data_IF_166189051964
#
_entry.id   IF_166189051964
#
_cell.length_a   1.000
_cell.length_b   1.000
_cell.length_c   1.000
_cell.angle_alpha   90.00
_cell.angle_beta   90.00
_cell.angle_gamma   90.00
#
_symmetry.space_group_name_H-M   'P 1'
#
loop_
_entity.id
_entity.type
_entity.pdbx_description
1 polymer ?
#
# COMPACT_ATOMS: atom_id res chain seq x y z
N UNK A 1 -1.47 -18.90 -0.05
CA UNK A 1 -1.05 -18.98 -1.46
C UNK A 1 -1.38 -17.90 -2.29
N UNK A 2 0.06 -17.03 -2.12
CA UNK A 2 -0.44 -15.72 -3.05
C UNK A 2 -1.03 -15.82 -4.57
N UNK A 3 -2.03 -15.03 -4.55
CA UNK A 3 -2.70 -14.96 -6.09
C UNK A 3 -1.84 -14.27 -6.38
N UNK A 4 -0.18 -14.36 -6.98
CA UNK A 4 0.33 -12.99 -7.78
C UNK A 4 -0.84 -12.84 -9.13
N UNK A 5 -1.34 -11.48 -9.37
CA UNK A 5 -1.86 -11.22 -10.12
C UNK A 5 -3.47 -12.00 -10.82
N UNK A 6 -4.06 -12.02 -9.49
CA UNK A 6 -5.67 -12.14 -9.86
C UNK A 6 -5.88 -10.90 -11.07
N UNK A 7 -5.91 -11.53 -12.72
CA UNK A 7 -6.27 -10.49 -13.69
C UNK A 7 -7.73 -10.79 -13.61
N UNK A 8 -8.67 -10.09 -12.93
CA UNK A 8 -10.31 -9.80 -13.24
C UNK A 8 -10.67 -9.32 -14.89
N UNK A 9 -10.18 -10.93 -15.73
CA UNK A 9 -10.63 -10.42 -16.99
C UNK A 9 -11.95 -10.84 -17.17
N UNK A 10 -12.29 -10.66 -18.13
CA UNK A 10 -13.85 -11.51 -18.96
C UNK A 10 -13.86 -13.19 -18.36
N UNK A 11 -12.55 -13.97 -17.99
CA UNK A 11 -12.30 -15.47 -18.14
C UNK A 11 -12.11 -15.52 -16.34
N UNK A 12 -12.38 -15.05 -15.53
CA UNK A 12 -12.44 -14.77 -14.05
C UNK A 12 -13.62 -14.92 -13.41
N UNK A 13 -14.53 -14.49 -14.02
CA UNK A 13 -15.46 -14.39 -14.10
C UNK A 13 -16.03 -14.44 -12.03
N UNK A 14 -15.46 -13.28 -11.68
CA UNK A 14 -15.61 -13.00 -10.20
C UNK A 14 -17.51 -12.98 -9.77
N UNK A 15 -18.03 -12.94 -10.70
CA UNK A 15 -19.55 -12.14 -11.09
C UNK A 15 -20.36 -13.94 -10.92
N UNK A 16 -19.86 -15.09 -11.10
CA UNK A 16 -20.36 -15.96 -10.94
C UNK A 16 -20.29 -16.91 -9.83
N UNK A 17 -18.98 -16.52 -9.13
CA UNK A 17 -18.71 -16.49 -7.71
C UNK A 17 -19.67 -16.86 -6.86
N UNK A 18 -19.87 -17.50 -5.67
CA UNK A 18 -20.46 -17.32 -4.46
C UNK A 18 -19.53 -16.95 -3.26
N UNK A 19 -18.24 -16.81 -3.56
CA UNK A 19 -17.25 -15.65 -2.78
C UNK A 19 -17.73 -14.29 -2.79
N UNK A 20 -17.48 -13.99 -1.70
CA UNK A 20 -17.46 -12.22 -1.63
C UNK A 20 -16.96 -11.75 -2.26
N UNK A 21 -16.86 -10.95 -2.94
CA UNK A 21 -15.81 -9.86 -3.34
C UNK A 21 -14.54 -9.18 -2.57
N UNK A 22 -15.41 -9.10 -1.30
CA UNK A 22 -14.42 -8.17 -0.25
C UNK A 22 -13.44 -9.48 0.28
N UNK A 23 -13.43 -10.73 -0.14
CA UNK A 23 -12.72 -12.04 0.30
C UNK A 23 -11.25 -11.40 -0.59
N UNK A 24 -11.42 -11.00 -1.78
CA UNK A 24 -10.46 -10.81 -2.90
C UNK A 24 -9.24 -9.30 -2.50
N UNK A 25 -8.18 -9.74 -2.31
CA UNK A 25 -7.12 -8.74 -1.75
C UNK A 25 -6.25 -8.56 -2.73
N UNK A 26 -5.85 -8.55 -3.76
CA UNK A 26 -4.83 -8.73 -4.88
C UNK A 26 -3.86 -8.05 -4.59
N UNK A 27 -2.53 -8.44 -4.10
CA UNK A 27 -0.98 -7.51 -3.92
C UNK A 27 -0.57 -7.54 -4.88
N UNK A 28 0.50 -6.42 -5.16
CA UNK A 28 1.35 -5.97 -6.27
C UNK A 28 0.62 -5.71 -7.63
N UNK A 29 -0.53 -5.08 -7.57
CA UNK A 29 -0.90 -4.83 -8.66
C UNK A 29 -0.57 -3.78 -9.29
N UNK A 30 0.57 -3.01 -9.09
CA UNK A 30 1.16 -2.18 -9.44
C UNK A 30 2.83 -2.46 -10.10
N UNK A 31 2.72 -4.42 -10.59
CA UNK A 31 3.61 -4.16 -10.90
C UNK A 31 4.05 -4.14 -12.41
N UNK A 32 2.70 -4.06 -13.25
CA UNK A 32 2.39 -3.42 -14.64
C UNK A 32 1.40 -2.95 -14.47
N UNK A 33 0.94 -2.23 -15.57
CA UNK A 33 -0.20 -1.04 -15.78
C UNK A 33 -1.22 -1.67 -16.36
N UNK A 34 -1.18 -3.05 -16.97
CA UNK A 34 -2.56 -3.74 -17.47
C UNK A 34 -3.00 -4.48 -16.21
N UNK A 35 -2.26 -5.09 -15.25
CA UNK A 35 -2.54 -5.66 -13.87
C UNK A 35 -3.29 -4.24 -13.45
N UNK A 36 -2.99 -3.05 -13.23
CA UNK A 36 -3.41 -2.19 -12.24
C UNK A 36 -4.95 -1.64 -12.86
N UNK A 37 -4.87 -1.64 -13.73
CA UNK A 37 -6.23 -1.49 -14.72
C UNK A 37 -7.35 -2.65 -14.39
N UNK A 38 -7.10 -3.55 -14.14
CA UNK A 38 -8.05 -4.46 -13.70
C UNK A 38 -8.42 -4.92 -12.93
N UNK A 39 -7.16 -4.56 -11.91
CA UNK A 39 -7.65 -4.65 -10.19
C UNK A 39 -8.32 -3.45 -10.26
N UNK A 40 -8.54 -2.23 -10.62
CA UNK A 40 -9.64 -1.07 -10.64
C UNK A 40 -10.73 -1.94 -10.37
N UNK A 41 -11.04 -2.51 -11.66
CA UNK A 41 -12.85 -3.02 -12.00
C UNK A 41 -13.05 -4.36 -10.47
N UNK A 42 -12.59 -4.30 -9.78
CA UNK A 42 -12.14 -5.26 -8.55
C UNK A 42 -12.34 -4.00 -7.50
N UNK A 43 -11.77 -3.28 -7.42
CA UNK A 43 -11.79 -2.18 -6.21
C UNK A 43 -13.60 -1.44 -6.44
N UNK A 44 -13.89 -0.96 -7.63
CA UNK A 44 -15.14 -0.55 -7.76
C UNK A 44 -16.28 -1.75 -7.78
N UNK A 45 -16.14 -3.29 -7.96
CA UNK A 45 -17.25 -4.33 -6.83
C UNK A 45 -17.16 -4.60 -5.54
N UNK A 46 -15.91 -3.50 -4.53
CA UNK A 46 -16.09 -3.56 -3.34
C UNK A 46 -14.99 -4.63 -2.64
N UNK A 47 -14.15 -5.32 -3.57
CA UNK A 47 -12.90 -5.79 -3.05
C UNK A 47 -11.74 -4.50 -3.09
N UNK A 48 -10.77 -4.85 -2.42
CA UNK A 48 -9.75 -4.49 -1.59
C UNK A 48 -8.39 -4.55 -2.51
N UNK A 49 -7.81 -3.67 -3.27
CA UNK A 49 -6.38 -3.45 -4.16
C UNK A 49 -5.43 -2.95 -3.30
N UNK A 50 -4.14 -4.34 -3.42
CA UNK A 50 -3.10 -3.65 -2.75
C UNK A 50 -2.29 -3.33 -3.71
N UNK A 51 -1.37 -2.05 -3.52
CA UNK A 51 0.04 -1.35 -4.10
C UNK A 51 0.92 -1.50 -3.39
N UNK A 52 1.91 -2.20 -3.87
CA UNK A 52 3.74 -2.05 -3.01
C UNK A 52 4.22 -0.67 -3.02
N UNK A 53 4.35 -0.45 -2.16
CA UNK A 53 5.41 0.94 -1.95
C UNK A 53 6.84 0.71 -2.65
N UNK A 54 7.09 1.80 -3.19
CA UNK A 54 7.97 1.80 -3.97
C UNK A 54 9.59 1.69 -3.34
N UNK A 55 10.41 0.62 -3.58
CA UNK A 55 11.54 1.01 -2.94
C UNK A 55 13.11 1.75 -3.38
N UNK A 56 12.87 2.92 -2.54
CA UNK A 56 13.91 4.21 -2.72
C UNK A 56 14.95 3.82 -1.91
N UNK A 57 16.04 3.79 -3.20
CA UNK A 57 17.31 3.47 -2.84
C UNK A 57 18.08 5.02 -2.71
N UNK A 58 17.85 5.08 -1.03
CA UNK A 58 18.41 6.20 -0.28
C UNK A 58 17.09 7.33 -0.65
N UNK A 59 16.03 7.05 -0.25
CA UNK A 59 14.79 7.78 -0.01
C UNK A 59 14.88 9.08 -1.01
N UNK A 60 14.56 8.85 -2.61
CA UNK A 60 15.18 9.37 -3.87
C UNK A 60 14.51 9.48 -4.78
N UNK A 61 13.39 9.87 -5.49
CA UNK A 61 13.13 9.60 -6.41
C UNK A 61 13.75 10.41 -7.47
N UNK A 62 14.02 9.30 -8.34
CA UNK A 62 14.55 10.15 -9.72
C UNK A 62 13.63 10.51 -10.29
N UNK A 63 14.26 11.84 -10.91
CA UNK A 63 13.03 12.75 -11.60
C UNK A 63 11.86 13.66 -10.61
N UNK A 64 11.85 13.01 -9.51
CA UNK A 64 10.71 13.86 -8.58
C UNK A 64 9.33 13.45 -8.63
N UNK A 65 9.18 11.72 -9.83
CA UNK A 65 7.61 11.36 -9.44
C UNK A 65 8.13 10.08 -9.03
N UNK A 66 6.85 9.83 -8.06
CA UNK A 66 6.53 8.66 -7.30
C UNK A 66 4.99 8.06 -8.10
N UNK A 67 5.73 6.81 -8.79
CA UNK A 67 4.42 6.27 -9.57
C UNK A 67 3.48 5.60 -9.24
N UNK A 68 3.93 5.95 -7.35
CA UNK A 68 2.14 5.52 -7.05
C UNK A 68 1.37 6.25 -6.45
N UNK A 69 2.37 7.80 -6.66
CA UNK A 69 1.56 9.13 -6.63
C UNK A 69 0.20 8.83 -7.94
N UNK A 70 1.07 8.73 -8.69
CA UNK A 70 0.51 8.66 -10.24
C UNK A 70 -0.86 7.76 -10.06
N UNK A 71 -0.37 6.47 -9.78
CA UNK A 71 -1.34 5.46 -10.09
C UNK A 71 -2.83 5.82 -8.93
N UNK A 72 -2.48 6.33 -7.62
CA UNK A 72 -3.43 6.59 -6.82
C UNK A 72 -4.44 7.61 -7.12
N UNK A 73 -3.77 8.79 -8.21
CA UNK A 73 -4.46 9.91 -8.66
C UNK A 73 -5.23 8.83 -10.20
N UNK A 74 -4.59 8.40 -10.71
CA UNK A 74 -5.59 7.46 -11.96
C UNK A 74 -6.65 6.54 -11.43
N UNK A 75 -6.55 5.81 -10.23
CA UNK A 75 -7.51 5.44 -9.46
C UNK A 75 -9.03 5.93 -8.83
N UNK A 76 -8.59 7.16 -8.82
CA UNK A 76 -9.35 8.23 -8.30
C UNK A 76 -9.93 8.85 -9.48
N UNK A 77 -9.59 9.27 -10.38
CA UNK A 77 -9.83 9.41 -11.87
C UNK A 77 -10.90 8.70 -12.49
N UNK A 78 -10.72 7.67 -11.65
CA UNK A 78 -11.40 5.87 -12.64
C UNK A 78 -12.36 5.82 -11.70
N UNK A 79 -12.64 6.73 -10.73
CA UNK A 79 -13.79 6.62 -9.60
C UNK A 79 -13.60 5.21 -8.66
N UNK A 80 -12.93 4.65 -8.56
CA UNK A 80 -12.29 3.86 -7.39
C UNK A 80 -12.45 4.71 -6.10
N UNK A 81 -13.03 3.93 -4.96
CA UNK A 81 -13.41 4.54 -3.67
C UNK A 81 -11.80 4.47 -2.98
N UNK A 82 -11.47 5.70 -2.54
CA UNK A 82 -10.11 5.06 -1.88
C UNK A 82 -9.74 4.53 -0.94
N UNK A 83 -10.93 4.55 -0.01
CA UNK A 83 -10.88 3.40 0.99
C UNK A 83 -11.03 2.15 0.91
N UNK A 84 -10.66 1.37 -0.98
CA UNK A 84 -10.46 0.32 -1.36
C UNK A 84 -9.29 -0.05 -1.71
N UNK A 85 -8.16 0.79 -1.64
CA UNK A 85 -6.57 1.27 -1.75
C UNK A 85 -5.92 0.71 -0.44
N UNK A 86 -5.01 -0.01 -0.37
CA UNK A 86 -3.83 0.06 0.83
C UNK A 86 -2.69 0.10 0.18
N UNK A 87 -1.68 0.26 0.51
CA UNK A 87 -0.04 0.34 0.33
C UNK A 87 0.46 -0.52 1.77
N UNK A 88 1.37 -1.43 0.78
CA UNK A 88 2.41 -2.57 1.74
C UNK A 88 4.24 -2.27 1.22
N UNK A 89 4.51 -2.60 2.32
CA UNK A 89 6.12 -2.89 1.90
C UNK A 89 6.54 -3.62 0.87
N UNK A 90 6.03 -4.86 0.78
CA UNK A 90 6.36 -6.32 0.29
C UNK A 90 8.02 -6.96 1.47
N UNK A 91 7.78 -5.99 2.58
CA UNK A 91 9.01 -5.78 3.50
C UNK A 91 9.55 -7.73 3.80
N UNK A 92 10.78 -7.97 3.27
CA UNK A 92 11.37 -8.66 3.45
C UNK A 92 11.19 -9.46 2.36
N UNK A 93 10.23 -9.55 1.12
CA UNK A 93 10.14 -10.13 0.04
C UNK A 93 11.62 -9.65 -0.45
N UNK A 94 12.04 -11.43 -1.72
CA UNK A 94 13.01 -11.10 -2.45
C UNK A 94 12.80 -10.40 -3.72
N UNK A 95 13.43 -9.65 -4.48
CA UNK A 95 13.12 -9.39 -5.86
C UNK A 95 14.35 -9.66 -6.54
N UNK A 96 14.46 -10.06 -7.95
CA UNK A 96 15.27 -10.49 -8.83
C UNK A 96 15.03 -9.51 -10.11
N UNK A 97 16.15 -9.19 -10.69
CA UNK A 97 16.61 -8.46 -11.69
C UNK A 97 17.08 -9.54 -13.06
N UNK A 98 16.55 -9.38 -14.30
CA UNK A 98 17.14 -10.48 -15.05
C UNK A 98 17.92 -9.59 -16.93
N UNK A 99 18.72 -9.99 -16.82
CA UNK A 99 18.49 -9.59 -18.17
C UNK A 99 18.21 -9.96 -19.41
N UNK A 100 18.68 -9.65 -20.93
CA UNK A 100 17.57 -9.59 -21.89
C UNK A 100 17.68 -11.31 -21.88
N UNK A 101 18.76 -12.19 -21.81
CA UNK A 101 19.04 -13.28 -22.17
C UNK A 101 18.24 -14.06 -20.58
N UNK A 102 17.77 -13.87 -19.39
CA UNK A 102 17.42 -14.38 -18.98
C UNK A 102 18.65 -14.94 -17.67
N UNK A 103 19.59 -13.97 -17.56
CA UNK A 103 20.42 -14.51 -16.89
C UNK A 103 20.11 -13.55 -15.32
N UNK A 104 20.48 -13.91 -14.35
CA UNK A 104 20.49 -13.25 -12.99
C UNK A 104 21.48 -12.24 -13.12
N UNK A 105 21.18 -10.70 -12.76
CA UNK A 105 21.81 -9.72 -12.76
C UNK A 105 22.32 -9.14 -11.61
N UNK A 106 21.01 -9.11 -10.59
CA UNK A 106 20.41 -8.16 -9.29
C UNK A 106 19.55 -9.02 -8.63
N UNK A 107 19.87 -9.47 -7.53
CA UNK A 107 18.92 -9.43 -6.68
C UNK A 107 19.08 -8.85 -5.35
N UNK A 108 17.65 -8.68 -4.61
CA UNK A 108 17.28 -7.84 -3.01
C UNK A 108 16.63 -8.95 -2.24
N UNK A 109 16.54 -7.76 -1.14
CA UNK A 109 15.58 -7.92 -0.20
C UNK A 109 14.24 -6.43 -0.14
N UNK A 110 13.57 -6.62 0.05
CA UNK A 110 12.71 -5.14 0.01
C UNK A 110 12.79 -4.74 1.45
N UNK A 111 12.93 -3.55 1.76
CA UNK A 111 13.35 -2.59 3.26
C UNK A 111 11.34 -2.29 3.76
N UNK A 112 11.27 -2.61 4.95
CA UNK A 112 10.22 -2.41 5.73
C UNK A 112 9.67 -0.78 5.61
N UNK A 113 11.15 -0.27 5.61
CA UNK A 113 10.67 0.99 5.97
C UNK A 113 10.34 2.16 4.96
N UNK A 114 10.37 1.01 3.39
CA UNK A 114 9.37 2.05 2.39
C UNK A 114 8.28 2.32 2.41
N UNK A 115 7.28 1.97 3.54
CA UNK A 115 6.05 2.38 3.84
C UNK A 115 5.82 4.10 4.36
N UNK A 116 7.20 4.20 5.40
CA UNK A 116 7.29 5.37 5.86
C UNK A 116 7.79 6.31 4.81
N UNK A 117 8.34 6.21 4.18
CA UNK A 117 9.26 7.34 2.71
C UNK A 117 7.61 7.31 1.95
N UNK A 118 6.89 6.33 1.63
CA UNK A 118 5.82 6.25 0.52
C UNK A 118 4.85 7.33 1.41
N UNK A 119 4.75 7.37 2.30
CA UNK A 119 3.87 8.18 3.02
C UNK A 119 4.27 9.52 3.36
N UNK A 120 5.38 10.06 3.52
CA UNK A 120 5.84 11.08 3.32
C UNK A 120 5.87 11.72 2.15
N UNK A 121 6.38 11.21 1.34
CA UNK A 121 6.05 11.01 -0.62
C UNK A 121 4.76 11.79 -0.75
N UNK A 122 3.88 10.55 -0.52
CA UNK A 122 2.00 11.40 -0.79
C UNK A 122 1.79 12.49 -0.24
N UNK A 123 2.44 13.04 1.12
CA UNK A 123 1.95 14.19 1.05
C UNK A 123 3.13 15.24 1.09
N UNK A 124 4.50 15.54 0.79
CA UNK A 124 5.47 16.14 0.63
C UNK A 124 5.24 16.45 -0.48
N UNK A 125 5.12 15.75 -1.64
CA UNK A 125 5.47 15.56 -2.94
C UNK A 125 4.22 15.54 -3.87
N UNK A 126 3.20 14.51 -3.17
CA UNK A 126 1.79 14.49 -3.99
C UNK A 126 0.56 15.22 -3.62
N UNK A 127 1.01 15.91 -2.50
CA UNK A 127 0.05 16.61 -2.02
C UNK A 127 -1.37 16.18 -1.72
N UNK A 128 -1.24 14.77 -1.11
CA UNK A 128 -2.43 13.94 -0.63
C UNK A 128 -2.42 14.74 1.28
N UNK A 129 -3.97 14.81 1.64
CA UNK A 129 -4.17 15.12 2.85
C UNK A 129 -3.74 14.30 4.04
N UNK A 130 -2.80 14.53 4.83
CA UNK A 130 -2.46 13.42 5.61
C UNK A 130 -3.59 12.29 6.37
N UNK A 131 -4.27 12.87 6.72
CA UNK A 131 -5.20 12.02 6.85
C UNK A 131 -6.01 10.66 5.93
N UNK A 132 -5.91 10.93 4.75
CA UNK A 132 -5.90 10.71 3.52
C UNK A 132 -4.67 9.31 3.19
N UNK A 133 -3.53 9.78 3.31
CA UNK A 133 -2.25 9.29 3.02
C UNK A 133 -2.14 8.21 4.04
N UNK A 134 -2.25 8.43 5.52
CA UNK A 134 -2.50 7.91 6.41
C UNK A 134 -3.26 6.74 6.55
N UNK A 135 -4.75 7.13 5.59
CA UNK A 135 -5.54 5.91 5.71
C UNK A 135 -5.27 4.07 4.67
N UNK A 136 -4.60 4.80 4.03
CA UNK A 136 -3.87 3.66 2.94
C UNK A 136 -2.95 2.49 4.03
N UNK A 137 -2.49 2.92 5.02
CA UNK A 137 -1.19 2.31 5.36
C UNK A 137 -2.02 1.84 6.62
N UNK A 138 -3.65 2.43 7.34
CA UNK A 138 -3.57 2.42 8.73
C UNK A 138 -5.37 1.84 8.92
N UNK A 139 -6.37 2.89 8.05
CA UNK A 139 -7.95 2.29 8.46
C UNK A 139 -8.35 1.19 7.50
N UNK A 140 -7.93 1.85 6.17
CA UNK A 140 -8.42 0.55 4.83
C UNK A 140 -7.85 -0.76 5.51
N UNK A 141 -6.58 -0.94 5.52
CA UNK A 141 -5.77 -2.30 5.57
C UNK A 141 -6.59 -3.19 6.86
N UNK A 142 -6.69 -2.40 8.11
CA UNK A 142 -7.68 -2.55 9.37
C UNK A 142 -8.86 -3.09 8.77
N UNK A 143 -9.64 -2.54 8.37
CA UNK A 143 -11.21 -2.68 7.41
C UNK A 143 -11.24 -4.00 6.55
N UNK A 144 -9.86 -4.12 5.71
CA UNK A 144 -9.61 -5.16 4.75
C UNK A 144 -9.84 -6.58 5.38
N UNK A 145 -8.97 -6.04 6.70
CA UNK A 145 -8.66 -7.30 7.76
C UNK A 145 -9.78 -7.61 8.60
N UNK A 146 -10.43 -6.85 8.75
CA UNK A 146 -11.83 -7.40 9.92
C UNK A 146 -11.19 -6.76 11.21
N UNK A 147 -10.24 -5.83 11.46
CA UNK A 147 -9.22 -5.81 12.47
C UNK A 147 -10.00 -4.30 12.92
N UNK A 148 -10.49 -3.66 12.22
CA UNK A 148 -11.00 -2.38 12.93
C UNK A 148 -12.78 -2.71 13.69
N UNK A 149 -12.73 -1.64 14.77
CA UNK A 149 -12.04 -0.21 14.98
C UNK A 149 -10.62 -0.12 16.02
N UNK A 150 -10.74 -1.82 16.00
CA UNK A 150 -9.52 -2.24 17.36
C UNK A 150 -8.36 -1.97 16.53
N UNK A 151 -7.58 -2.06 15.69
CA UNK A 151 -6.71 -1.13 14.66
C UNK A 151 -7.03 0.04 13.81
N UNK A 152 -6.26 0.76 13.48
CA UNK A 152 -6.16 1.65 11.92
C UNK A 152 -7.20 3.11 12.56
N UNK A 153 -7.66 3.44 13.97
CA UNK A 153 -7.77 4.26 14.50
C UNK A 153 -7.60 4.70 15.53
N UNK A 154 -7.68 5.97 16.55
CA UNK A 154 -7.69 6.84 17.27
C UNK A 154 -9.14 6.82 18.38
N UNK A 155 -9.00 5.80 19.36
CA UNK A 155 -10.34 5.96 19.52
C UNK A 155 -10.50 5.12 20.80
N UNK A 156 -11.33 5.40 21.84
CA UNK A 156 -11.44 4.28 22.94
C UNK A 156 -11.78 3.06 22.38
N UNK A 157 -10.63 2.29 23.31
CA UNK A 157 -10.78 0.40 22.76
C UNK A 157 -10.34 -0.12 21.65
N UNK A 158 -9.23 0.99 21.02
CA UNK A 158 -8.22 0.87 19.94
C UNK A 158 -7.20 0.24 20.52
N UNK A 159 -5.77 -0.43 20.16
CA UNK A 159 -5.22 -0.74 20.60
C UNK A 159 -4.11 0.58 20.01
N UNK A 160 -3.46 0.99 21.27
CA UNK A 160 -2.52 2.33 21.29
C UNK A 160 -1.18 1.95 20.27
N UNK A 161 -1.51 1.74 18.94
CA UNK A 161 -0.28 1.81 18.26
C UNK A 161 -0.22 3.19 17.33
N UNK A 162 1.27 4.02 18.31
CA UNK A 162 0.36 5.72 17.83
C UNK A 162 2.10 5.64 16.93
N UNK A 163 2.22 6.60 16.07
CA UNK A 163 3.68 7.65 15.71
C UNK A 163 3.21 8.94 16.24
N UNK A 164 4.04 9.62 16.75
CA UNK A 164 4.52 11.03 17.24
C UNK A 164 5.20 11.13 15.91
N UNK A 165 5.42 12.43 15.03
CA UNK A 165 5.69 12.90 13.64
C UNK A 165 6.27 14.87 14.07
N UNK A 166 6.74 14.92 14.05
CA UNK A 166 7.56 16.16 13.60
C UNK A 166 7.08 17.37 12.47
N UNK A 167 7.71 18.11 12.19
CA UNK A 167 8.04 18.83 10.83
C UNK A 167 8.19 17.71 10.55
N UNK A 168 7.42 18.16 8.65
CA UNK A 168 7.94 17.39 7.54
C UNK A 168 7.54 16.14 7.47
N UNK A 169 6.68 15.51 8.67
CA UNK A 169 6.87 13.98 9.10
C UNK A 169 7.72 13.62 9.67
N UNK A 170 8.82 13.81 10.02
CA UNK A 170 9.99 13.32 10.70
C UNK A 170 9.42 12.63 11.64
N UNK A 171 10.03 11.41 11.88
CA UNK A 171 9.46 10.40 13.48
C UNK A 171 10.05 11.03 14.49
N UNK A 172 9.14 11.31 15.50
CA UNK A 172 9.96 11.27 16.88
C UNK A 172 9.77 10.22 17.63
N UNK A 173 8.41 9.69 17.73
CA UNK A 173 8.27 8.52 18.68
C UNK A 173 7.31 7.37 17.94
N UNK A 174 7.69 6.29 18.54
CA UNK A 174 6.96 4.73 17.73
C UNK A 174 6.53 4.09 18.96
N UNK A 175 5.09 4.12 19.48
CA UNK A 175 4.06 3.08 20.43
C UNK A 175 3.66 2.61 19.82
N UNK A 176 3.84 1.13 21.08
CA UNK A 176 3.23 -0.30 19.95
C UNK A 176 2.70 -0.59 21.22
N UNK A 177 1.26 -0.95 21.51
CA UNK A 177 0.65 -1.36 22.17
C UNK A 177 0.31 -0.83 23.44
N UNK A 178 0.70 0.85 23.53
CA UNK A 178 1.19 1.20 24.44
C UNK A 178 2.06 1.50 25.34
N UNK A 179 2.85 0.92 24.65
CA UNK A 179 4.58 1.39 24.84
C UNK A 179 5.33 1.91 23.76
N UNK A 180 6.34 2.71 24.45
CA UNK A 180 7.38 3.69 23.86
C UNK A 180 8.18 2.25 23.13
N UNK A 181 8.58 2.33 21.97
CA UNK A 181 9.58 1.66 21.24
C UNK A 181 10.16 2.35 20.62
N UNK A 182 10.51 3.09 20.15
CA UNK A 182 11.85 4.28 19.74
C UNK A 182 11.14 5.80 20.23
N UNK A 183 12.11 6.52 20.19
CA UNK A 183 12.03 7.94 20.81
C UNK A 183 13.77 8.65 19.78
N UNK A 184 12.89 9.75 18.57
CA UNK A 184 14.01 10.32 18.14
C UNK A 184 15.84 11.15 19.26
N UNK A 185 16.51 10.81 19.22
CA UNK A 185 17.43 11.49 20.40
C UNK A 185 18.10 12.98 20.09
#
# INVERSE_FOLDING_TARGET
RELDGVVINEKTKLEETEIPVKTFQPTHVNRNHELFLDSLKLAKLGGTIDLTCEDFPHGLIEDGKDPVIGLLEEARRAGVPMERMTLSSDGQGSWSNYDEYGNLVEMGVTDVGNMYAQLRSLVLNGGFVLSEALSFFTSNPAKALELFPKKGCIAPGADADLLLMGEALALDTVIARGRVMMEAG
#
